data_IF_050217943440
#
_entry.id   IF_050217943440
#
_cell.length_a   1.000
_cell.length_b   1.000
_cell.length_c   1.000
_cell.angle_alpha   90.00
_cell.angle_beta   90.00
_cell.angle_gamma   90.00
#
_symmetry.space_group_name_H-M   'P 1'
#
loop_
_entity.id
_entity.type
_entity.pdbx_description
1 polymer ?
#
# COMPACT_ATOMS: atom_id res chain seq x y z
N UNK A 1 -35.38 49.38 -49.45
CA UNK A 1 -35.61 48.36 -50.07
C UNK A 1 -34.11 48.32 -50.12
N UNK A 2 -33.24 47.84 -49.79
CA UNK A 2 -33.24 46.03 -49.18
C UNK A 2 -32.59 45.56 -48.27
N UNK A 3 -32.61 44.90 -47.28
CA UNK A 3 -32.24 43.89 -46.46
C UNK A 3 -31.65 42.90 -47.05
N UNK A 4 -30.81 42.39 -45.94
CA UNK A 4 -29.55 41.26 -46.33
C UNK A 4 -28.24 41.03 -46.51
N UNK A 5 -26.92 40.69 -46.14
CA UNK A 5 -27.23 39.79 -45.08
C UNK A 5 -26.20 39.27 -44.52
N UNK A 6 -26.34 39.08 -43.03
CA UNK A 6 -25.18 38.75 -42.32
C UNK A 6 -24.67 37.42 -42.07
N UNK A 7 -23.98 37.11 -42.62
CA UNK A 7 -23.10 35.47 -42.86
C UNK A 7 -21.71 35.31 -42.32
N UNK A 8 -22.19 34.88 -40.24
CA UNK A 8 -21.34 34.14 -39.82
C UNK A 8 -20.49 33.02 -39.98
N UNK A 9 -19.17 33.19 -40.51
CA UNK A 9 -18.15 32.73 -40.58
C UNK A 9 -17.28 32.32 -39.08
N UNK A 10 -18.22 31.44 -37.91
CA UNK A 10 -17.41 30.93 -36.91
C UNK A 10 -17.08 30.04 -36.80
N UNK A 11 -16.28 29.29 -36.24
CA UNK A 11 -14.95 28.01 -36.50
C UNK A 11 -16.04 27.03 -35.88
N UNK A 12 -15.72 25.47 -37.03
CA UNK A 12 -16.20 24.91 -36.55
C UNK A 12 -14.51 23.81 -36.00
N UNK A 13 -13.76 24.21 -35.11
CA UNK A 13 -13.11 23.17 -34.32
C UNK A 13 -12.79 22.71 -33.68
N UNK A 14 -13.69 23.44 -32.15
CA UNK A 14 -13.31 23.59 -30.58
C UNK A 14 -13.32 22.33 -30.29
N UNK A 15 -14.53 20.91 -31.01
CA UNK A 15 -15.25 20.23 -29.96
C UNK A 15 -14.05 19.16 -29.94
N UNK A 16 -13.77 18.45 -31.26
CA UNK A 16 -12.89 17.57 -31.36
C UNK A 16 -11.92 16.98 -30.09
N UNK A 17 -10.77 18.49 -29.46
CA UNK A 17 -9.95 18.21 -28.89
C UNK A 17 -10.14 18.22 -27.29
N UNK A 18 -11.34 18.45 -27.08
CA UNK A 18 -11.88 18.04 -25.64
C UNK A 18 -12.52 16.81 -25.41
N UNK A 19 -12.62 15.68 -26.31
CA UNK A 19 -13.15 14.53 -26.21
C UNK A 19 -12.37 13.76 -26.08
N UNK A 20 -11.09 13.83 -27.42
CA UNK A 20 -10.00 13.41 -27.36
C UNK A 20 -9.13 13.31 -26.20
N UNK A 21 -9.09 14.35 -25.37
CA UNK A 21 -8.22 14.68 -24.30
C UNK A 21 -9.08 14.35 -22.96
N UNK A 22 -10.41 14.16 -22.57
CA UNK A 22 -10.98 12.92 -21.86
C UNK A 22 -10.80 11.58 -22.33
N UNK A 23 -10.38 11.40 -23.29
CA UNK A 23 -10.53 9.54 -23.80
C UNK A 23 -9.07 9.76 -23.51
N UNK A 24 -8.27 10.27 -23.96
CA UNK A 24 -7.01 10.18 -23.94
C UNK A 24 -6.44 9.99 -21.70
N UNK A 25 -6.88 10.86 -21.40
CA UNK A 25 -7.13 11.04 -20.04
C UNK A 25 -7.47 9.78 -19.00
N UNK A 26 -8.59 9.06 -20.09
CA UNK A 26 -9.29 7.82 -18.82
C UNK A 26 -8.68 6.50 -19.56
N UNK A 27 -7.99 6.41 -20.56
CA UNK A 27 -6.95 5.59 -20.87
C UNK A 27 -5.84 5.70 -20.33
N UNK A 28 -4.88 6.71 -19.71
CA UNK A 28 -4.03 6.93 -18.77
C UNK A 28 -4.29 6.46 -16.95
N UNK A 29 -5.39 6.90 -16.96
CA UNK A 29 -6.16 6.44 -15.55
C UNK A 29 -6.20 5.18 -15.49
N UNK A 30 -7.07 4.13 -16.79
CA UNK A 30 -7.11 2.78 -16.30
C UNK A 30 -5.59 1.65 -16.66
N UNK A 31 -4.60 2.59 -17.40
CA UNK A 31 -3.53 2.01 -17.26
C UNK A 31 -2.52 2.53 -15.76
N UNK A 32 -2.72 3.56 -15.26
CA UNK A 32 -2.03 3.70 -14.12
C UNK A 32 -2.71 2.47 -12.55
N UNK A 33 -4.47 2.65 -13.08
CA UNK A 33 -5.15 1.82 -12.12
C UNK A 33 -4.48 0.32 -12.21
N UNK A 34 -4.64 0.19 -13.24
CA UNK A 34 -4.18 -1.24 -13.53
C UNK A 34 -2.23 -1.75 -13.17
N UNK A 35 -1.60 -0.86 -13.26
CA UNK A 35 -0.61 -0.81 -12.65
C UNK A 35 -0.05 -1.17 -10.68
N UNK A 36 -0.93 -0.35 -10.04
CA UNK A 36 -1.78 -0.35 -8.92
C UNK A 36 -2.07 -1.79 -8.58
N UNK A 37 -2.83 -2.50 -9.69
CA UNK A 37 -3.71 -3.52 -8.90
C UNK A 37 -2.64 -5.11 -9.29
N UNK A 38 -1.20 -4.25 -9.21
CA UNK A 38 -0.69 -5.74 -9.75
C UNK A 38 -0.59 -6.06 -8.19
N UNK A 39 -0.25 -7.70 -8.48
CA UNK A 39 -0.14 -8.24 -6.79
C UNK A 39 1.16 -7.74 -7.04
N UNK A 40 2.18 -8.07 -5.66
CA UNK A 40 3.30 -7.77 -5.30
C UNK A 40 3.20 -8.41 -3.62
N UNK A 41 4.64 -8.91 -3.53
CA UNK A 41 5.40 -9.37 -2.50
C UNK A 41 6.03 -7.67 -1.69
N UNK A 42 6.60 -8.05 -0.16
CA UNK A 42 6.91 -6.95 0.26
C UNK A 42 8.29 -7.61 0.71
N UNK A 43 9.63 -7.13 0.17
CA UNK A 43 10.97 -7.63 0.98
C UNK A 43 11.48 -6.46 1.53
N UNK A 44 12.21 -6.42 2.49
CA UNK A 44 12.81 -5.57 3.39
C UNK A 44 14.31 -5.32 3.15
N UNK A 45 14.68 -3.93 3.35
CA UNK A 45 15.71 -3.43 3.06
C UNK A 45 16.18 -2.95 4.49
N UNK A 46 17.15 -2.79 4.94
CA UNK A 46 17.85 -2.34 6.01
C UNK A 46 19.41 -2.10 5.65
N UNK A 47 19.82 -0.55 5.48
CA UNK A 47 20.31 -0.21 6.10
C UNK A 47 21.49 0.14 7.21
N UNK A 48 20.66 -0.05 8.32
CA UNK A 48 21.49 -0.07 9.84
C UNK A 48 22.40 -0.91 9.74
N UNK A 49 23.89 -0.11 10.60
CA UNK A 49 24.84 -0.07 10.95
C UNK A 49 24.66 -1.56 12.21
N UNK A 50 23.59 -1.81 12.50
CA UNK A 50 23.36 -2.84 13.98
C UNK A 50 23.83 -4.31 13.67
N UNK A 51 24.61 -4.77 14.11
CA UNK A 51 25.08 -6.07 14.07
C UNK A 51 23.52 -7.40 14.16
N UNK A 52 22.39 -6.64 14.59
CA UNK A 52 21.47 -7.60 14.12
C UNK A 52 20.47 -7.08 12.37
N UNK A 53 21.21 -6.19 11.72
CA UNK A 53 20.78 -6.24 10.41
C UNK A 53 20.72 -7.23 9.70
N UNK A 54 21.28 -8.05 9.65
CA UNK A 54 21.33 -9.61 8.68
C UNK A 54 19.77 -10.05 9.28
N UNK A 55 19.32 -9.93 10.10
CA UNK A 55 18.15 -10.32 10.58
C UNK A 55 17.14 -9.93 9.92
N UNK A 56 17.02 -8.53 9.53
CA UNK A 56 16.05 -7.77 9.15
C UNK A 56 16.32 -7.44 7.10
N UNK A 57 17.48 -7.42 7.16
CA UNK A 57 17.90 -7.06 5.85
C UNK A 57 17.42 -7.94 5.01
N UNK A 58 16.70 -8.16 3.72
CA UNK A 58 16.76 -9.07 2.50
C UNK A 58 15.50 -10.37 3.37
N UNK A 59 14.76 -9.93 4.02
CA UNK A 59 13.67 -10.99 4.46
C UNK A 59 12.16 -10.15 3.66
N UNK A 60 11.31 -10.83 3.92
CA UNK A 60 10.04 -10.59 3.80
C UNK A 60 9.01 -10.39 4.40
N UNK A 61 7.97 -9.41 4.04
CA UNK A 61 6.66 -9.17 5.01
C UNK A 61 6.10 -10.63 5.43
N UNK A 62 5.16 -10.92 6.45
CA UNK A 62 4.65 -12.11 6.40
C UNK A 62 3.47 -11.79 7.59
N UNK A 63 2.31 -12.22 6.82
CA UNK A 63 0.95 -12.15 7.58
C UNK A 63 0.54 -13.00 8.88
N UNK A 64 0.47 -12.70 10.17
CA UNK A 64 0.54 -13.32 11.39
C UNK A 64 0.03 -12.93 12.30
N UNK A 65 -0.83 -13.48 12.92
CA UNK A 65 -1.77 -12.66 14.23
C UNK A 65 -2.38 -11.23 13.91
N UNK A 66 -2.78 -10.75 12.88
CA UNK A 66 -3.20 -9.81 12.82
C UNK A 66 -2.34 -8.54 12.69
N UNK A 67 -0.87 -8.66 12.76
CA UNK A 67 0.35 -8.19 12.42
C UNK A 67 1.26 -8.60 11.41
N UNK A 68 2.17 -7.61 11.09
CA UNK A 68 2.84 -7.77 9.58
C UNK A 68 4.43 -8.23 10.56
N UNK A 69 4.82 -9.45 10.07
CA UNK A 69 6.02 -9.44 10.83
C UNK A 69 7.02 -9.84 9.39
N UNK A 70 8.31 -10.01 9.82
CA UNK A 70 9.45 -10.72 8.67
C UNK A 70 10.15 -12.08 9.09
N UNK A 71 10.18 -12.59 8.00
CA UNK A 71 10.36 -13.84 7.82
C UNK A 71 11.79 -14.06 7.13
N UNK A 72 13.00 -15.06 7.64
CA UNK A 72 13.68 -15.21 6.45
C UNK A 72 13.57 -15.76 4.93
N UNK A 73 14.16 -15.68 3.66
CA UNK A 73 13.39 -16.10 2.74
C UNK A 73 14.38 -17.40 2.69
N UNK A 74 14.04 -18.17 1.37
CA UNK A 74 14.73 -19.35 1.01
C UNK A 74 15.66 -18.80 -0.03
N UNK A 75 16.37 -18.80 0.09
CA UNK A 75 17.62 -18.72 -1.39
C UNK A 75 17.36 -18.98 -2.72
N UNK A 76 16.74 -20.17 -2.91
CA UNK A 76 16.04 -20.41 -4.09
C UNK A 76 15.01 -19.96 -4.92
N UNK A 77 13.94 -20.31 -3.75
CA UNK A 77 12.57 -19.82 -3.69
C UNK A 77 12.31 -18.21 -3.92
N UNK A 78 12.96 -18.05 -2.85
CA UNK A 78 12.61 -16.56 -2.42
C UNK A 78 11.15 -16.51 -1.53
N UNK A 79 10.58 -17.56 -1.36
CA UNK A 79 9.63 -17.53 -0.22
C UNK A 79 10.11 -17.32 1.24
N UNK A 80 9.26 -17.05 2.05
CA UNK A 80 9.23 -17.00 3.10
C UNK A 80 9.72 -18.48 4.20
N UNK A 81 10.73 -18.64 4.70
CA UNK A 81 11.22 -20.13 5.71
C UNK A 81 9.97 -20.56 6.63
N UNK A 82 9.92 -21.98 6.77
CA UNK A 82 8.84 -21.94 8.39
C UNK A 82 10.00 -21.41 9.13
N UNK A 83 10.25 -20.97 10.59
CA UNK A 83 10.43 -20.80 11.85
C UNK A 83 10.84 -22.12 11.83
N UNK A 84 9.70 -23.42 12.20
CA UNK A 84 9.83 -25.06 12.40
C UNK A 84 9.44 -25.96 11.12
N UNK A 85 10.94 -26.73 10.82
CA UNK A 85 10.33 -27.69 9.64
C UNK A 85 8.95 -28.38 9.62
N UNK A 86 8.40 -28.05 10.89
CA UNK A 86 7.29 -28.88 11.19
C UNK A 86 6.65 -28.43 10.94
N UNK A 87 6.24 -27.20 10.74
CA UNK A 87 5.13 -25.99 10.76
C UNK A 87 5.13 -25.38 9.12
N UNK A 88 4.19 -24.96 8.58
CA UNK A 88 3.58 -24.67 7.32
C UNK A 88 4.26 -23.37 7.12
N UNK A 89 5.30 -22.99 6.37
CA UNK A 89 5.76 -21.54 6.20
C UNK A 89 4.72 -20.16 6.05
N UNK A 90 4.74 -19.61 7.23
CA UNK A 90 4.13 -18.61 7.57
C UNK A 90 3.98 -17.20 5.56
N UNK A 91 2.12 -16.94 5.84
CA UNK A 91 1.35 -16.50 4.81
C UNK A 91 2.23 -15.51 4.18
N UNK A 92 2.88 -15.23 3.55
CA UNK A 92 3.38 -13.79 2.54
C UNK A 92 2.84 -12.83 2.26
N UNK A 93 3.03 -11.35 2.77
CA UNK A 93 2.08 -10.66 2.36
C UNK A 93 1.83 -10.34 0.57
N UNK A 94 1.22 -10.72 -0.11
CA UNK A 94 0.67 -10.66 -1.03
C UNK A 94 -0.71 -9.52 -1.52
N UNK A 95 -0.57 -8.45 -2.21
CA UNK A 95 -1.18 -7.58 -1.85
C UNK A 95 -1.14 -6.44 -3.50
N UNK A 96 -2.15 -5.54 -3.05
CA UNK A 96 -2.28 -4.01 -4.63
C UNK A 96 -2.38 -3.16 -3.81
N UNK A 97 -2.35 -2.30 -4.36
CA UNK A 97 -3.15 -0.70 -4.13
C UNK A 97 -4.99 -1.14 -4.65
N UNK A 98 -5.39 -0.34 -3.19
CA UNK A 98 -7.03 -0.25 -3.75
C UNK A 98 -7.42 1.53 -3.36
N UNK A 99 -7.73 1.80 -4.22
CA UNK A 99 -8.30 3.04 -3.62
C UNK A 99 -9.59 3.06 -2.78
N UNK A 100 -9.97 3.82 -1.69
CA UNK A 100 -11.21 3.93 -1.24
C UNK A 100 -11.42 5.16 -0.68
N UNK A 101 -12.68 5.71 -0.11
CA UNK A 101 -13.33 7.00 0.35
C UNK A 101 -13.41 6.45 2.11
N UNK A 102 -12.75 7.27 2.39
CA UNK A 102 -13.00 7.26 3.65
C UNK A 102 -14.45 7.56 4.24
N UNK A 103 -15.04 6.88 5.23
CA UNK A 103 -15.98 6.73 5.84
C UNK A 103 -16.53 8.01 6.55
N UNK A 104 -17.67 8.76 6.28
CA UNK A 104 -17.81 9.87 6.63
C UNK A 104 -18.24 11.02 5.31
N UNK A 105 -17.15 10.64 4.22
CA UNK A 105 -17.25 11.81 3.33
C UNK A 105 -17.89 11.14 1.87
N UNK A 106 -18.10 10.05 2.32
CA UNK A 106 -19.92 9.83 0.86
C UNK A 106 -21.10 9.95 2.16
N UNK A 107 -21.16 10.21 3.35
CA UNK A 107 -22.35 10.47 4.21
C UNK A 107 -22.85 11.65 4.55
N UNK A 108 -22.12 12.83 4.49
CA UNK A 108 -22.43 14.30 4.65
C UNK A 108 -23.17 14.28 3.57
N UNK A 109 -24.64 15.02 3.35
CA UNK A 109 -24.98 15.42 1.77
C UNK A 109 -25.06 16.52 2.21
N UNK A 110 -24.23 17.09 2.80
CA UNK A 110 -24.36 18.66 2.51
C UNK A 110 -23.54 19.29 1.18
N UNK A 111 -24.66 20.64 1.04
CA UNK A 111 -24.19 21.09 -0.37
C UNK A 111 -22.22 21.37 -0.44
N UNK A 112 -21.32 21.57 1.28
CA UNK A 112 -20.60 21.89 1.13
C UNK A 112 -19.29 20.37 0.32
N UNK A 113 -20.15 19.02 0.84
CA UNK A 113 -19.72 17.77 0.80
C UNK A 113 -19.75 18.00 -1.21
N UNK A 114 -20.71 18.15 -1.83
CA UNK A 114 -21.02 18.33 -2.80
C UNK A 114 -20.26 18.83 -4.08
N UNK A 115 -19.70 20.13 -3.05
CA UNK A 115 -18.83 21.00 -4.29
C UNK A 115 -17.34 20.57 -3.40
N UNK A 116 -17.25 20.05 -2.49
CA UNK A 116 -15.55 19.16 -2.16
C UNK A 116 -15.65 17.52 -2.64
N UNK A 117 -15.48 17.03 -3.70
CA UNK A 117 -15.63 15.85 -3.52
C UNK A 117 -14.96 15.04 -3.00
N UNK A 118 -15.17 13.99 -1.92
CA UNK A 118 -14.05 13.26 -1.28
C UNK A 118 -13.10 12.67 -1.70
N UNK A 119 -11.94 13.13 -1.29
CA UNK A 119 -10.48 12.44 -1.84
C UNK A 119 -10.20 11.19 -2.05
N UNK A 120 -10.11 10.25 -3.08
CA UNK A 120 -9.93 9.01 -3.07
C UNK A 120 -8.47 8.85 -1.94
N UNK A 121 -8.78 8.07 -0.90
CA UNK A 121 -7.24 7.78 -0.36
C UNK A 121 -6.53 6.03 -0.78
N UNK A 122 -5.84 5.94 -0.96
CA UNK A 122 -5.11 4.99 -2.12
C UNK A 122 -4.48 4.25 -1.05
N UNK A 123 -5.18 2.91 -0.52
CA UNK A 123 -4.82 1.93 0.60
C UNK A 123 -4.38 0.71 0.33
N UNK A 124 -3.89 0.03 0.68
CA UNK A 124 -3.01 -0.83 0.86
C UNK A 124 -3.63 -2.66 0.87
N UNK A 125 -4.27 -3.45 0.20
CA UNK A 125 -4.75 -4.52 1.02
C UNK A 125 -4.09 -6.10 0.67
N UNK A 126 -4.17 -7.00 1.20
CA UNK A 126 -3.31 -8.06 1.14
C UNK A 126 -4.40 -9.37 1.34
N UNK A 127 -3.86 -10.28 0.53
CA UNK A 127 -4.45 -12.09 0.89
C UNK A 127 -4.40 -12.37 2.02
N UNK A 128 -5.21 -12.97 2.63
CA UNK A 128 -5.08 -13.81 4.18
C UNK A 128 -5.17 -15.17 4.13
N UNK A 129 -5.40 -15.55 3.03
CA UNK A 129 -5.71 -16.87 2.63
C UNK A 129 -5.49 -17.11 1.29
N UNK A 130 -5.27 -18.08 0.16
CA UNK A 130 -4.99 -18.31 -0.66
C UNK A 130 -6.63 -18.84 -1.76
N UNK A 131 -7.66 -19.83 -0.70
CA UNK A 131 -8.57 -20.36 -0.93
C UNK A 131 -9.57 -20.55 0.17
N UNK A 132 -10.52 -19.27 0.43
CA UNK A 132 -10.78 -18.53 -0.68
C UNK A 132 -10.20 -17.37 -0.88
N UNK A 133 -9.79 -16.60 -1.73
CA UNK A 133 -9.16 -15.38 -1.16
C UNK A 133 -9.87 -14.39 -0.48
N UNK A 134 -9.48 -13.83 0.59
CA UNK A 134 -9.65 -13.22 1.59
C UNK A 134 -8.85 -11.64 1.35
N UNK A 135 -9.41 -10.72 1.48
CA UNK A 135 -8.51 -9.35 1.21
C UNK A 135 -8.83 -8.28 2.32
N UNK A 136 -7.94 -8.47 3.33
CA UNK A 136 -7.87 -7.13 4.60
C UNK A 136 -6.90 -6.53 4.20
N UNK A 137 -7.64 -5.32 4.72
CA UNK A 137 -6.41 -3.67 4.67
C UNK A 137 -5.21 -3.96 5.31
N UNK A 138 -4.26 -3.30 4.98
CA UNK A 138 -3.10 -3.28 5.73
C UNK A 138 -3.33 -1.72 6.27
N UNK A 139 -3.00 -1.52 7.58
CA UNK A 139 -3.85 -0.16 7.96
C UNK A 139 -2.27 -0.14 9.31
N UNK A 140 -1.92 1.37 9.74
CA UNK A 140 -1.23 1.42 10.85
C UNK A 140 -2.09 1.58 12.51
N UNK A 141 -1.62 0.79 13.24
CA UNK A 141 -2.54 1.01 14.19
C UNK A 141 -2.09 2.24 14.79
N UNK A 142 -3.66 3.07 15.48
CA UNK A 142 -3.24 4.73 15.94
C UNK A 142 -2.34 4.73 17.28
N UNK A 143 -2.60 3.77 18.11
CA UNK A 143 -1.98 3.82 19.44
C UNK A 143 -0.82 3.06 19.41
N UNK A 144 -0.42 1.54 18.96
CA UNK A 144 0.84 1.29 19.01
C UNK A 144 1.68 2.03 17.78
N UNK A 145 1.17 2.26 16.49
CA UNK A 145 1.75 2.15 15.33
C UNK A 145 2.59 0.89 14.74
N UNK A 146 1.93 -0.29 14.88
CA UNK A 146 2.00 -1.43 14.49
C UNK A 146 1.72 -1.35 12.84
N UNK A 147 2.47 -1.74 12.15
CA UNK A 147 1.33 -2.62 10.85
C UNK A 147 0.63 -3.60 11.24
N UNK A 148 -0.35 -3.61 10.84
CA UNK A 148 -2.05 -4.64 11.21
C UNK A 148 -2.73 -4.64 10.04
N UNK A 149 -3.29 -5.97 9.78
CA UNK A 149 -4.24 -6.11 8.82
C UNK A 149 -5.61 -6.83 9.08
N UNK A 150 -6.83 -6.59 8.57
CA UNK A 150 -7.76 -6.75 9.04
C UNK A 150 -8.96 -6.05 8.04
N UNK A 151 -10.25 -6.37 8.41
CA UNK A 151 -11.47 -6.34 7.97
C UNK A 151 -11.74 -4.77 7.79
N UNK A 152 -12.80 -4.30 7.32
CA UNK A 152 -13.21 -2.87 7.59
C UNK A 152 -13.46 -1.98 8.96
N UNK A 153 -14.39 -3.51 9.56
CA UNK A 153 -14.11 -2.82 11.59
C UNK A 153 -13.16 -2.61 11.75
N UNK A 154 -12.02 -3.84 11.90
CA UNK A 154 -11.30 -3.89 12.44
C UNK A 154 -10.07 -2.80 12.40
N UNK A 155 -10.57 -1.97 10.57
CA UNK A 155 -9.40 -0.89 10.12
C UNK A 155 -10.48 0.71 11.12
N UNK A 156 -11.34 0.46 11.11
CA UNK A 156 -12.00 1.95 12.11
C UNK A 156 -11.21 2.56 12.90
N UNK A 157 -11.27 4.25 12.48
CA UNK A 157 -10.19 4.40 13.95
C UNK A 157 -8.84 4.16 13.78
N UNK A 158 -8.16 3.45 12.39
CA UNK A 158 -6.98 3.75 12.47
C UNK A 158 -6.68 4.43 11.09
N UNK A 159 -5.19 4.37 10.91
CA UNK A 159 -4.78 4.91 10.07
C UNK A 159 -4.44 4.12 8.71
N UNK A 160 -5.52 4.04 7.83
CA UNK A 160 -5.54 3.11 6.46
C UNK A 160 -4.51 3.34 5.32
N UNK A 161 -3.97 4.91 5.57
CA UNK A 161 -3.30 5.57 4.24
C UNK A 161 -2.72 7.02 4.07
N UNK A 162 -2.94 7.84 3.09
CA UNK A 162 -2.76 7.12 1.97
C UNK A 162 -1.31 5.92 2.08
N UNK A 163 -1.56 4.82 1.08
CA UNK A 163 -0.05 4.44 0.82
C UNK A 163 0.21 4.70 -0.69
N UNK A 164 1.82 4.37 -1.12
CA UNK A 164 2.11 5.25 -1.98
C UNK A 164 3.47 3.98 -2.42
N UNK A 165 3.83 4.37 -3.58
CA UNK A 165 5.41 3.83 -4.24
C UNK A 165 6.15 5.51 -3.97
N UNK A 166 7.45 5.13 -4.09
CA UNK A 166 8.56 5.76 -4.50
C UNK A 166 9.07 5.68 -6.15
N UNK A 167 9.25 7.05 -6.24
CA UNK A 167 9.80 7.22 -7.98
C UNK A 167 9.85 6.67 -8.64
N UNK A 168 11.02 5.55 -8.29
CA UNK A 168 11.41 4.68 -9.16
C UNK A 168 9.96 3.17 -8.56
N UNK A 169 8.99 3.55 -8.45
CA UNK A 169 8.18 2.49 -8.18
C UNK A 169 8.64 0.99 -6.91
N UNK A 170 9.89 1.44 -6.50
CA UNK A 170 10.08 -0.21 -5.35
C UNK A 170 10.11 0.26 -4.00
N UNK A 171 10.11 1.08 -3.47
CA UNK A 171 9.55 1.76 -1.93
C UNK A 171 8.23 2.21 -1.72
N UNK A 172 7.79 1.25 -0.61
CA UNK A 172 6.35 1.59 -0.30
C UNK A 172 6.46 2.98 0.43
N UNK A 173 5.63 4.16 -0.02
CA UNK A 173 5.35 5.12 1.03
C UNK A 173 3.89 5.05 2.21
N UNK A 174 3.90 5.46 3.17
CA UNK A 174 2.89 5.80 3.80
C UNK A 174 2.79 7.21 4.39
N UNK A 175 1.45 7.89 4.33
CA UNK A 175 1.79 9.50 4.64
C UNK A 175 2.22 9.80 3.78
N UNK A 176 2.93 9.53 2.57
CA UNK A 176 4.01 10.34 1.89
C UNK A 176 5.26 9.81 1.85
N UNK A 177 5.72 9.17 2.86
CA UNK A 177 7.30 8.83 2.98
C UNK A 177 7.61 7.64 3.53
N UNK A 178 8.72 6.92 3.73
CA UNK A 178 9.79 5.32 3.40
C UNK A 178 9.68 5.70 5.43
N UNK A 179 8.91 5.67 6.05
CA UNK A 179 8.61 5.86 8.09
C UNK A 179 9.21 4.50 8.48
N UNK A 180 9.71 3.38 7.86
CA UNK A 180 9.06 2.42 8.68
C UNK A 180 10.06 1.64 9.21
N UNK A 181 9.96 1.16 10.03
CA UNK A 181 10.99 0.63 11.51
C UNK A 181 10.49 -0.93 11.66
N UNK A 182 11.39 -1.97 11.74
CA UNK A 182 11.58 -3.24 11.96
C UNK A 182 11.84 -2.94 13.88
N UNK A 183 10.66 -3.76 14.57
CA UNK A 183 10.87 -4.05 16.17
C UNK A 183 11.16 -4.92 16.55
N UNK A 184 12.01 -5.42 17.07
CA UNK A 184 12.33 -6.87 18.03
C UNK A 184 11.50 -6.99 19.16
N UNK A 185 10.45 -7.50 19.37
CA UNK A 185 9.49 -8.08 19.95
C UNK A 185 9.62 -8.99 21.17
N UNK A 186 10.31 -10.14 19.99
CA UNK A 186 11.30 -11.12 21.05
C UNK A 186 12.32 -11.32 20.09
N UNK A 187 13.36 -12.08 20.75
CA UNK A 187 14.31 -12.51 19.90
C UNK A 187 14.53 -13.06 18.84
N UNK A 188 14.99 -12.80 17.86
CA UNK A 188 14.68 -12.67 16.85
C UNK A 188 13.18 -12.66 15.63
N UNK A 189 12.62 -12.15 16.42
CA UNK A 189 10.96 -11.83 15.81
C UNK A 189 10.98 -10.48 16.17
N UNK A 190 10.48 -10.40 14.32
CA UNK A 190 10.51 -8.82 14.43
C UNK A 190 9.10 -8.52 13.70
N UNK A 191 8.58 -7.57 13.79
CA UNK A 191 7.31 -6.95 14.03
C UNK A 191 7.46 -5.47 12.81
N UNK A 192 6.68 -5.06 11.86
CA UNK A 192 6.94 -4.05 11.17
C UNK A 192 5.81 -2.74 11.86
N UNK A 193 6.03 -1.42 11.83
CA UNK A 193 5.83 -0.75 12.74
C UNK A 193 6.57 0.56 11.59
N UNK A 194 5.43 1.74 11.87
CA UNK A 194 5.93 2.84 11.32
C UNK A 194 5.80 4.03 12.14
N UNK A 195 7.10 4.99 12.21
CA UNK A 195 7.97 5.61 13.43
C UNK A 195 7.53 7.16 12.45
N UNK A 196 6.04 7.71 12.49
CA UNK A 196 5.48 8.53 12.20
C UNK A 196 6.50 9.87 12.56
N UNK A 197 7.08 10.15 13.42
CA UNK A 197 7.60 11.09 13.83
C UNK A 197 9.40 10.81 13.95
N UNK A 198 9.37 10.33 13.20
CA UNK A 198 11.28 9.74 13.03
C UNK A 198 11.97 9.93 14.36
N UNK A 199 11.31 9.40 15.41
CA UNK A 199 11.92 9.65 16.89
C UNK A 199 12.43 8.08 17.09
N UNK A 200 12.24 6.87 16.51
CA UNK A 200 12.18 5.84 16.68
C UNK A 200 11.25 4.96 17.66
N UNK A 201 10.33 5.49 17.49
CA UNK A 201 8.78 5.20 18.18
C UNK A 201 8.81 5.61 19.93
N UNK A 202 9.87 6.40 20.37
CA UNK A 202 10.18 6.63 21.27
C UNK A 202 8.50 7.12 22.17
N UNK A 203 8.22 6.62 23.66
CA UNK A 203 7.43 6.55 24.16
C UNK A 203 5.93 5.69 23.64
N UNK A 204 6.45 4.81 22.65
CA UNK A 204 5.58 4.08 21.92
C UNK A 204 5.68 2.70 22.27
N UNK A 205 7.47 2.14 21.89
CA UNK A 205 8.33 1.09 22.62
C UNK A 205 9.54 1.36 23.44
N UNK A 206 9.69 0.87 24.34
CA UNK A 206 9.98 0.65 25.45
C UNK A 206 11.00 -0.65 25.79
N UNK A 207 11.84 -0.33 25.51
CA UNK A 207 13.10 -1.70 25.77
C UNK A 207 13.31 -2.91 24.96
N UNK A 208 12.57 -2.55 23.73
CA UNK A 208 13.01 -3.34 21.90
C UNK A 208 14.23 -2.60 21.29
N UNK A 209 14.42 -3.30 20.53
CA UNK A 209 15.24 -2.99 19.68
C UNK A 209 14.15 -2.29 18.65
N UNK A 210 15.08 -1.48 18.02
CA UNK A 210 14.21 -0.68 16.51
C UNK A 210 15.46 -0.43 15.21
N UNK A 211 15.15 -1.08 13.98
CA UNK A 211 15.83 -0.79 13.51
C UNK A 211 15.19 -0.23 11.73
N UNK A 212 15.47 0.93 11.58
CA UNK A 212 15.00 1.76 10.36
C UNK A 212 15.25 0.34 9.08
N UNK A 213 14.02 0.72 8.08
CA UNK A 213 13.70 -0.42 6.97
C UNK A 213 13.06 0.63 6.26
N UNK A 214 13.49 0.27 4.93
CA UNK A 214 12.45 -0.01 3.60
C UNK A 214 11.84 -1.27 3.31
N UNK A 215 10.70 -0.67 2.95
CA UNK A 215 9.28 -1.60 2.44
C UNK A 215 9.67 -1.57 0.80
N UNK A 216 10.27 -3.02 0.03
CA UNK A 216 10.21 -2.62 -1.08
C UNK A 216 9.20 -3.53 -1.81
N UNK A 217 8.48 -3.12 -3.01
CA UNK A 217 7.63 -3.77 -3.90
C UNK A 217 8.57 -5.30 -4.23
N UNK A 218 7.95 -6.44 -4.60
CA UNK A 218 8.77 -7.34 -5.85
C UNK A 218 7.09 -7.84 -6.70
N UNK A 219 6.98 -7.38 -7.26
CA UNK A 219 6.11 -7.64 -8.63
C UNK A 219 6.19 -9.22 -8.82
N UNK A 220 4.76 -9.49 -8.84
CA UNK A 220 4.57 -11.00 -8.97
C UNK A 220 4.40 -11.07 -10.69
N UNK A 221 4.99 -12.18 -11.55
CA UNK A 221 4.82 -12.22 -12.63
C UNK A 221 3.90 -13.14 -12.61
N UNK A 222 3.02 -13.03 -14.06
CA UNK A 222 1.69 -13.42 -14.82
C UNK A 222 1.54 -14.92 -14.22
N UNK A 223 2.93 -15.94 -14.19
CA UNK A 223 2.98 -17.44 -13.81
C UNK A 223 2.63 -17.77 -12.82
N UNK A 224 3.33 -16.98 -11.64
CA UNK A 224 3.17 -16.65 -10.11
C UNK A 224 1.31 -16.89 -9.69
N UNK A 225 0.67 -15.76 -10.31
CA UNK A 225 -0.31 -15.53 -10.27
C UNK A 225 -1.42 -16.65 -10.43
N UNK A 226 -1.09 -17.19 -11.88
CA UNK A 226 -1.96 -18.57 -11.75
C UNK A 226 -1.73 -19.90 -10.88
N UNK A 227 -0.67 -20.12 -10.61
CA UNK A 227 -0.20 -21.00 -9.60
C UNK A 227 -0.43 -20.89 -8.83
N UNK A 228 -1.24 -19.97 -8.24
CA UNK A 228 -2.34 -19.86 -6.84
C UNK A 228 -3.62 -20.42 -6.86
#
# INVERSE_FOLDING_TARGET
MVLELLALTGLPVAIATVEGVRYHNEKEAEKEDAVRMRDFHIDVYCSSTSRKRNEVHNTMVVLSGKKLYLARKDSETEMPLSADPASPPPHPFTGFFLDHYPEGAARSDSMFTRLNRAEKIRGLVSTISDHPPTLNWVYVDRQTLELKYGNRDDVEGHIVGPWDWTEDEVGLTFEGWEGFVAVEEQKGIWAVYFDRDDDRLKGVVSGKRVLPCSLERRLLDDEEVVTR
#
